data_IF_775099453454
#
_entry.id   IF_775099453454
#
_cell.length_a   1.000
_cell.length_b   1.000
_cell.length_c   1.000
_cell.angle_alpha   90.00
_cell.angle_beta   90.00
_cell.angle_gamma   90.00
#
_symmetry.space_group_name_H-M   'P 1'
#
loop_
_entity.id
_entity.type
_entity.pdbx_description
1 polymer ?
#
# COMPACT_ATOMS: atom_id res chain seq x y z
N UNK A 1 -7.79 17.97 22.36
CA UNK A 1 -7.28 17.77 23.03
C UNK A 1 -7.88 16.73 24.13
N UNK A 2 -7.89 15.48 23.79
CA UNK A 2 -7.74 13.91 24.08
C UNK A 2 -7.11 12.89 24.76
N UNK A 3 -7.48 12.41 25.38
CA UNK A 3 -6.57 10.77 25.67
C UNK A 3 -7.58 9.28 25.72
N UNK A 4 -6.99 8.86 24.93
CA UNK A 4 -7.27 7.19 25.28
C UNK A 4 -5.95 6.54 26.38
N UNK A 5 -7.38 5.63 26.78
CA UNK A 5 -6.62 4.91 27.79
C UNK A 5 -6.75 3.40 27.27
N UNK A 6 -5.71 2.29 27.00
CA UNK A 6 -5.94 1.02 26.69
C UNK A 6 -4.85 0.18 27.89
N UNK A 7 -5.49 -1.46 27.56
CA UNK A 7 -4.56 -2.29 28.11
C UNK A 7 -3.17 -2.50 27.22
N UNK A 8 -3.02 -2.28 26.10
CA UNK A 8 -1.33 -2.38 25.19
C UNK A 8 -1.34 -0.88 24.68
N UNK A 9 -0.66 -0.54 24.59
CA UNK A 9 0.09 0.62 23.33
C UNK A 9 1.16 -0.32 22.64
N UNK A 10 0.58 -0.44 21.43
CA UNK A 10 1.82 -1.05 20.36
C UNK A 10 2.20 0.11 19.46
N UNK A 11 3.58 0.24 19.53
CA UNK A 11 4.39 2.03 19.12
C UNK A 11 4.31 1.58 17.86
N UNK A 12 5.10 0.58 17.37
CA UNK A 12 5.60 0.18 15.46
C UNK A 12 6.96 0.76 15.20
N UNK A 13 7.15 1.21 16.58
CA UNK A 13 8.42 1.77 16.57
C UNK A 13 9.90 1.16 16.35
N UNK A 14 11.12 1.27 16.35
CA UNK A 14 11.72 0.32 15.71
C UNK A 14 11.74 -0.95 16.52
N UNK A 15 12.32 -0.87 18.30
CA UNK A 15 12.71 -1.51 18.90
C UNK A 15 10.97 -2.38 19.43
N UNK A 16 9.74 -2.02 18.35
CA UNK A 16 8.62 -2.59 18.60
C UNK A 16 8.10 -2.48 20.13
N UNK A 17 7.81 -1.36 21.42
CA UNK A 17 8.00 -1.29 22.28
C UNK A 17 6.32 -1.33 22.55
N UNK A 18 6.21 -2.11 23.81
CA UNK A 18 4.45 -2.64 23.43
C UNK A 18 4.17 -1.69 25.36
N UNK A 19 3.42 -0.79 25.58
CA UNK A 19 3.42 -0.41 27.05
C UNK A 19 2.24 -0.79 27.80
N UNK A 20 2.15 -1.74 28.39
CA UNK A 20 1.02 -2.12 29.24
C UNK A 20 0.58 -1.18 30.37
N UNK A 21 -0.83 -1.15 30.34
CA UNK A 21 -1.89 -0.17 31.18
C UNK A 21 -1.07 0.56 30.36
N UNK A 22 -1.88 1.46 29.26
CA UNK A 22 -1.26 2.39 28.72
C UNK A 22 -2.04 3.66 28.62
N UNK A 23 -1.67 4.85 28.18
CA UNK A 23 -2.53 6.17 27.79
C UNK A 23 -1.71 7.01 26.79
N UNK A 24 -2.00 7.54 25.54
CA UNK A 24 -1.87 8.44 24.59
C UNK A 24 -2.61 10.02 24.74
N UNK A 25 -2.52 10.70 25.01
CA UNK A 25 -2.68 12.37 24.74
C UNK A 25 -2.63 13.24 23.82
N UNK A 26 -3.14 13.37 22.38
CA UNK A 26 -3.22 13.84 21.44
C UNK A 26 -3.99 15.00 21.29
N UNK A 27 -3.97 15.64 20.18
CA UNK A 27 -4.99 16.29 19.46
C UNK A 27 -4.84 16.00 17.82
N UNK A 28 -4.28 17.23 16.92
CA UNK A 28 -3.98 16.96 15.35
C UNK A 28 -2.85 15.78 15.49
N UNK A 29 -1.84 16.27 16.63
CA UNK A 29 -0.56 15.53 16.87
C UNK A 29 -0.35 14.44 17.88
N UNK A 30 0.04 13.53 18.05
CA UNK A 30 0.57 13.11 19.32
C UNK A 30 1.19 13.60 20.39
N UNK A 31 0.55 14.36 21.28
CA UNK A 31 1.54 14.92 22.49
C UNK A 31 2.09 14.21 23.72
N UNK A 32 2.20 13.12 24.26
CA UNK A 32 2.58 12.35 24.92
C UNK A 32 1.95 10.99 24.76
N UNK A 33 2.47 9.60 25.26
CA UNK A 33 2.22 8.75 25.63
C UNK A 33 3.14 8.14 26.32
N UNK A 34 2.73 6.99 27.37
CA UNK A 34 3.22 6.34 28.53
C UNK A 34 2.23 5.62 29.38
N UNK A 35 2.73 5.34 30.45
CA UNK A 35 2.05 4.18 31.73
C UNK A 35 0.79 5.51 31.66
N UNK A 36 -0.45 4.78 32.05
CA UNK A 36 -1.45 5.36 32.31
C UNK A 36 -1.31 6.49 33.59
N UNK A 37 -1.09 6.33 34.52
CA UNK A 37 -1.02 6.71 35.93
C UNK A 37 0.04 7.96 35.29
N UNK A 38 1.26 8.06 34.80
CA UNK A 38 2.08 9.36 34.16
C UNK A 38 1.08 10.49 33.17
N UNK A 39 0.49 9.57 32.23
CA UNK A 39 -0.01 10.76 31.71
C UNK A 39 -1.33 11.48 32.50
N UNK A 40 -1.95 10.11 32.90
CA UNK A 40 -3.27 11.10 33.80
C UNK A 40 -3.28 12.49 34.58
N UNK A 41 -1.59 11.90 34.62
CA UNK A 41 -1.69 13.05 36.29
C UNK A 41 -0.99 14.23 35.70
N UNK A 42 -0.50 14.14 34.35
CA UNK A 42 -0.03 15.27 33.73
C UNK A 42 -0.70 15.84 33.16
N UNK A 43 -1.83 15.25 32.41
CA UNK A 43 -2.70 16.14 31.87
C UNK A 43 -4.11 16.21 32.47
N UNK A 44 -4.70 16.69 33.74
CA UNK A 44 -5.73 16.61 34.45
C UNK A 44 -6.84 16.48 33.89
N UNK A 45 -6.95 17.80 33.28
CA UNK A 45 -7.89 18.68 32.86
C UNK A 45 -8.50 17.92 31.12
N UNK A 46 -7.99 16.96 30.70
CA UNK A 46 -8.14 16.39 29.49
C UNK A 46 -9.31 15.26 29.65
N UNK A 47 -10.32 15.19 28.54
CA UNK A 47 -11.04 14.42 28.30
C UNK A 47 -10.40 12.65 28.52
N UNK A 48 -10.90 12.07 29.16
CA UNK A 48 -10.30 10.73 28.75
C UNK A 48 -11.21 9.81 28.74
N UNK A 49 -10.94 9.12 27.49
CA UNK A 49 -11.81 8.00 26.36
C UNK A 49 -11.54 6.53 27.08
N UNK A 50 -11.88 5.80 27.85
CA UNK A 50 -11.60 4.56 28.60
C UNK A 50 -11.83 3.49 27.36
N UNK A 51 -11.24 2.84 26.73
CA UNK A 51 -10.82 2.05 25.50
C UNK A 51 -11.72 0.52 26.04
N UNK A 52 -11.43 0.39 27.25
CA UNK A 52 -12.28 -0.77 28.02
C UNK A 52 -11.25 -2.23 27.99
N UNK A 53 -11.43 -3.02 28.28
CA UNK A 53 -10.64 -3.89 28.20
C UNK A 53 -10.71 -5.46 27.15
N UNK A 54 -9.37 -5.39 27.09
CA UNK A 54 -8.47 -6.17 25.99
C UNK A 54 -8.17 -5.22 24.53
N UNK A 55 -8.29 -4.05 24.72
CA UNK A 55 -7.88 -2.64 24.06
C UNK A 55 -6.57 -2.98 24.09
N UNK A 56 -6.38 -2.72 22.51
CA UNK A 56 -4.63 -2.20 22.13
C UNK A 56 -5.31 -1.09 21.21
N UNK A 57 -3.92 -0.11 21.44
CA UNK A 57 -3.84 1.09 20.53
C UNK A 57 -2.60 0.80 19.93
N UNK A 58 -2.99 1.17 18.37
CA UNK A 58 -1.90 0.95 17.31
C UNK A 58 -1.72 2.45 16.36
N UNK A 59 -0.70 2.48 15.71
CA UNK A 59 -0.79 3.43 14.74
C UNK A 59 -2.04 2.75 13.81
N UNK A 60 -2.62 3.79 12.73
CA UNK A 60 -3.31 3.59 11.94
C UNK A 60 -2.24 2.48 10.51
N UNK A 61 -3.12 1.78 10.08
CA UNK A 61 -3.04 0.60 9.12
C UNK A 61 -2.38 1.81 7.74
N UNK A 62 -1.81 1.93 7.16
CA UNK A 62 -1.18 2.32 5.75
C UNK A 62 -1.26 1.63 4.53
N UNK A 63 -1.85 1.07 3.14
CA UNK A 63 -1.84 0.58 2.27
C UNK A 63 -0.93 1.49 1.55
N UNK A 64 -0.04 1.32 1.34
CA UNK A 64 0.57 1.67 -0.22
C UNK A 64 0.47 1.50 -1.46
N UNK A 65 -0.10 0.62 -1.97
CA UNK A 65 -0.57 -0.23 -2.89
C UNK A 65 -1.58 -0.54 -3.16
N UNK A 66 -2.54 0.32 -4.07
CA UNK A 66 -4.18 -0.59 -4.08
C UNK A 66 -4.95 -0.31 -5.33
N UNK A 67 -5.50 -0.76 -6.11
CA UNK A 67 -5.94 -0.45 -7.61
C UNK A 67 -8.07 -0.38 -7.34
N UNK A 68 -8.26 0.58 -6.92
CA UNK A 68 -9.72 0.86 -6.75
C UNK A 68 -10.85 1.17 -8.45
N UNK A 69 -10.21 1.04 -9.04
CA UNK A 69 -10.78 1.36 -10.33
C UNK A 69 -11.40 -0.39 -10.77
N UNK A 70 -10.79 -1.26 -10.29
CA UNK A 70 -10.64 -2.73 -10.43
C UNK A 70 -11.33 -3.89 -9.32
N UNK A 71 -12.51 -2.77 -8.72
CA UNK A 71 -13.01 -3.24 -7.63
C UNK A 71 -14.41 -4.13 -8.10
N UNK A 72 -15.09 -4.32 -9.05
CA UNK A 72 -16.31 -4.96 -9.45
C UNK A 72 -16.10 -6.28 -10.32
N UNK A 73 -16.71 -6.99 -10.84
CA UNK A 73 -16.46 -7.97 -11.52
C UNK A 73 -15.85 -9.30 -11.47
N UNK A 74 -15.18 -9.13 -10.54
CA UNK A 74 -14.05 -10.38 -9.58
C UNK A 74 -14.11 -11.48 -10.42
N UNK A 75 -15.06 -12.27 -10.54
CA UNK A 75 -15.75 -13.57 -10.76
C UNK A 75 -15.84 -13.84 -12.38
N UNK A 76 -15.23 -12.74 -13.46
CA UNK A 76 -15.27 -12.70 -14.06
C UNK A 76 -13.81 -12.69 -15.01
N UNK A 77 -12.58 -12.90 -13.76
CA UNK A 77 -11.29 -12.92 -13.80
C UNK A 77 -10.50 -14.68 -13.68
N UNK A 78 -9.76 -14.99 -14.49
CA UNK A 78 -8.84 -15.94 -14.45
C UNK A 78 -7.68 -16.01 -13.51
N UNK A 79 -7.36 -16.86 -12.60
CA UNK A 79 -6.31 -16.64 -11.96
C UNK A 79 -5.85 -18.06 -11.98
N UNK A 80 -4.25 -18.13 -11.41
CA UNK A 80 -3.51 -19.46 -10.96
C UNK A 80 -1.90 -19.20 -12.57
N UNK A 81 -2.19 -17.63 -13.11
CA UNK A 81 -1.41 -17.86 -14.65
C UNK A 81 -1.65 -16.16 -14.47
N UNK A 82 -0.42 -15.55 -14.55
CA UNK A 82 -0.34 -13.88 -15.24
C UNK A 82 -0.86 -13.70 -16.44
N UNK A 83 -0.40 -13.79 -17.36
CA UNK A 83 -1.25 -13.57 -18.58
C UNK A 83 -2.28 -14.23 -18.86
N UNK A 84 -2.59 -15.44 -18.50
CA UNK A 84 -4.05 -15.33 -18.61
C UNK A 84 -5.24 -15.32 -17.91
N UNK A 85 -4.36 -14.37 -16.60
CA UNK A 85 -5.52 -13.61 -15.65
C UNK A 85 -5.53 -11.84 -16.38
N UNK A 86 -4.29 -11.14 -17.35
CA UNK A 86 -4.20 -10.12 -17.36
C UNK A 86 -4.89 -9.78 -18.83
N UNK A 87 -5.20 -10.79 -19.59
CA UNK A 87 -5.98 -11.57 -20.84
C UNK A 87 -7.17 -11.56 -20.40
N UNK A 88 -7.81 -11.77 -19.43
CA UNK A 88 -9.28 -11.81 -19.06
C UNK A 88 -9.74 -10.29 -18.46
N UNK A 89 -8.85 -9.48 -17.74
CA UNK A 89 -8.45 -8.32 -17.41
C UNK A 89 -8.97 -6.92 -18.68
N UNK A 90 -8.38 -7.08 -19.60
CA UNK A 90 -8.24 -6.78 -21.19
C UNK A 90 -9.40 -7.14 -21.74
N UNK A 91 -9.80 -8.40 -21.93
CA UNK A 91 -11.18 -8.97 -21.92
C UNK A 91 -12.55 -8.24 -21.64
N UNK A 92 -12.39 -8.15 -19.93
CA UNK A 92 -13.27 -8.00 -19.98
C UNK A 92 -13.12 -5.99 -18.67
N UNK A 93 -12.27 -5.52 -19.58
CA UNK A 93 -11.77 -4.19 -18.81
C UNK A 93 -13.32 -3.15 -18.68
N UNK A 94 -13.48 -3.12 -19.80
CA UNK A 94 -15.16 -2.00 -19.97
C UNK A 94 -16.29 -2.38 -19.17
N UNK A 95 -16.47 -4.04 -18.81
CA UNK A 95 -17.54 -4.29 -18.08
C UNK A 95 -17.08 -3.96 -16.39
N UNK A 96 -15.72 -4.42 -16.42
CA UNK A 96 -14.81 -3.86 -14.74
C UNK A 96 -14.90 -2.24 -14.58
N UNK A 97 -14.54 -1.54 -15.37
CA UNK A 97 -14.61 0.10 -15.20
C UNK A 97 -16.24 0.11 -15.07
N UNK A 98 -17.67 0.19 -16.04
CA UNK A 98 -18.82 0.15 -16.10
C UNK A 98 -19.28 0.21 -14.34
N UNK A 99 -18.86 -1.14 -13.79
CA UNK A 99 -19.30 -2.08 -12.86
C UNK A 99 -19.01 -1.12 -11.80
N UNK A 100 -17.43 -1.19 -11.80
CA UNK A 100 -16.76 -0.54 -11.00
C UNK A 100 -16.75 0.78 -10.10
N UNK A 101 -17.97 1.73 -10.33
CA UNK A 101 -18.18 3.01 -10.10
C UNK A 101 -18.27 3.54 -9.25
N UNK A 102 -18.11 5.23 -8.53
CA UNK A 102 -18.20 5.43 -7.51
C UNK A 102 -18.66 4.88 -6.37
N UNK A 103 -20.02 4.25 -6.48
CA UNK A 103 -20.58 3.82 -5.31
C UNK A 103 -19.85 2.39 -4.97
N UNK A 104 -19.30 1.40 -5.66
CA UNK A 104 -17.73 0.18 -5.50
C UNK A 104 -17.19 0.64 -4.63
N UNK A 105 -16.30 1.88 -5.32
CA UNK A 105 -15.49 2.29 -5.00
C UNK A 105 -15.43 2.64 -3.59
N UNK A 106 -16.22 3.39 -3.28
CA UNK A 106 -16.81 4.04 -1.95
C UNK A 106 -16.88 3.28 -0.98
N UNK A 107 -17.84 2.26 -1.29
CA UNK A 107 -17.55 0.54 0.02
C UNK A 107 -15.90 0.12 0.15
N UNK A 108 -15.01 -0.07 -1.18
CA UNK A 108 -13.89 -0.67 -0.77
C UNK A 108 -13.13 0.37 0.33
N UNK A 109 -13.41 1.68 0.20
CA UNK A 109 -12.57 2.91 0.90
C UNK A 109 -13.05 2.63 2.09
N UNK A 110 -14.50 2.15 2.72
CA UNK A 110 -15.23 2.33 3.38
C UNK A 110 -14.43 1.11 4.57
N UNK A 111 -14.90 0.18 3.54
CA UNK A 111 -14.37 -1.52 4.39
C UNK A 111 -13.35 -1.61 4.53
N UNK A 112 -12.00 -0.45 3.83
CA UNK A 112 -10.62 -0.70 4.13
C UNK A 112 -10.71 0.19 5.34
N UNK A 113 -11.11 1.32 5.61
CA UNK A 113 -11.04 2.01 7.31
C UNK A 113 -12.00 1.39 7.89
N UNK A 114 -13.11 0.89 7.69
CA UNK A 114 -13.30 -0.03 8.58
C UNK A 114 -12.30 -1.47 9.41
N UNK A 115 -11.26 -1.83 8.76
CA UNK A 115 -10.29 -2.62 9.12
C UNK A 115 -8.87 -1.86 9.55
N UNK A 116 -9.58 -0.78 9.51
CA UNK A 116 -8.04 0.40 10.43
C UNK A 116 -7.10 1.13 9.48
N UNK A 117 -7.50 0.49 7.99
CA UNK A 117 -6.62 1.54 7.21
C UNK A 117 -6.94 2.99 7.27
N UNK A 118 -6.01 3.88 7.76
CA UNK A 118 -6.10 5.54 7.38
C UNK A 118 -5.60 6.22 6.10
N UNK A 119 -4.35 5.70 5.99
CA UNK A 119 -3.99 5.60 4.71
C UNK A 119 -3.70 4.97 3.69
N UNK A 120 -4.16 5.62 2.07
CA UNK A 120 -3.70 4.71 1.32
C UNK A 120 -2.89 5.51 0.05
N UNK A 121 -2.18 4.32 -0.82
CA UNK A 121 -1.47 4.76 -2.26
C UNK A 121 -2.43 4.41 -2.97
N UNK A 122 -3.27 4.98 -3.77
CA UNK A 122 -4.35 4.62 -4.55
C UNK A 122 -3.43 4.99 -5.95
N UNK A 123 -3.47 3.73 -7.18
CA UNK A 123 -3.02 3.63 -8.12
C UNK A 123 -4.19 3.83 -8.92
N UNK A 124 -4.35 5.09 -9.95
CA UNK A 124 -5.09 5.48 -10.87
C UNK A 124 -5.20 5.73 -12.08
N UNK A 125 -5.37 4.11 -12.56
CA UNK A 125 -4.87 4.70 -14.36
C UNK A 125 -5.97 5.25 -15.30
N UNK A 126 -7.17 5.57 -14.66
CA UNK A 126 -7.72 5.92 -15.43
C UNK A 126 -8.63 7.62 -15.05
N UNK A 127 -8.58 7.41 -13.48
CA UNK A 127 -9.46 8.68 -13.19
C UNK A 127 -10.34 8.70 -12.78
N UNK A 128 -11.17 7.33 -13.00
CA UNK A 128 -12.59 6.89 -12.08
C UNK A 128 -12.88 6.70 -10.60
N UNK A 129 -11.85 6.65 -9.94
CA UNK A 129 -11.66 6.67 -8.41
C UNK A 129 -10.86 8.03 -7.88
N UNK A 130 -11.17 9.49 -8.73
CA UNK A 130 -10.83 10.57 -8.08
C UNK A 130 -10.93 11.31 -7.38
N UNK A 131 -12.56 11.18 -7.69
CA UNK A 131 -14.29 11.60 -7.06
C UNK A 131 -13.99 11.25 -5.69
N UNK A 132 -13.87 9.97 -5.61
CA UNK A 132 -14.09 9.13 -4.37
C UNK A 132 -12.68 9.04 -3.22
N UNK A 133 -11.62 9.14 -3.88
CA UNK A 133 -10.53 9.41 -3.31
C UNK A 133 -10.41 10.47 -2.63
N UNK A 134 -10.65 11.96 -3.31
CA UNK A 134 -10.53 13.14 -2.80
C UNK A 134 -11.83 13.33 -1.52
N UNK A 135 -13.20 12.72 -1.76
CA UNK A 135 -14.17 12.63 -0.03
C UNK A 135 -13.93 12.33 1.04
N UNK A 136 -12.88 10.82 0.30
CA UNK A 136 -13.27 10.08 1.52
C UNK A 136 -11.95 10.51 3.00
N UNK A 137 -12.27 10.04 3.84
CA UNK A 137 -11.59 10.82 5.27
C UNK A 137 -10.27 10.38 5.51
N UNK A 138 -9.63 9.49 5.00
CA UNK A 138 -8.38 8.22 5.02
C UNK A 138 -7.59 9.42 4.08
N UNK A 139 -6.42 9.63 4.42
CA UNK A 139 -4.98 10.17 3.81
C UNK A 139 -5.35 9.00 2.58
N UNK A 140 -4.99 9.68 1.71
CA UNK A 140 -4.72 9.18 0.01
C UNK A 140 -3.07 9.86 -0.56
N UNK A 141 -2.75 9.32 -1.18
CA UNK A 141 -1.51 9.34 -1.90
C UNK A 141 -2.13 8.59 -3.33
N UNK A 142 -2.15 9.97 -3.93
CA UNK A 142 -2.79 9.76 -5.27
C UNK A 142 -1.74 9.16 -6.24
N UNK A 143 -1.51 7.93 -6.82
CA UNK A 143 -0.52 8.28 -7.85
C UNK A 143 -1.10 7.88 -8.94
N UNK A 144 -1.40 8.99 -9.85
CA UNK A 144 -1.69 9.52 -11.53
C UNK A 144 -0.51 8.30 -12.11
N UNK A 145 -1.12 6.96 -12.76
CA UNK A 145 -0.48 6.17 -13.49
C UNK A 145 -0.63 6.38 -15.21
N UNK A 146 0.56 6.51 -15.61
CA UNK A 146 0.58 5.96 -16.90
C UNK A 146 1.20 4.89 -17.05
N UNK A 147 0.62 4.36 -18.07
CA UNK A 147 0.81 3.34 -19.31
C UNK A 147 0.71 3.11 -20.60
N UNK A 148 1.26 2.22 -21.33
CA UNK A 148 1.10 2.69 -22.61
C UNK A 148 2.16 2.06 -23.10
N UNK A 149 2.82 1.48 -24.49
CA UNK A 149 3.73 0.71 -24.91
C UNK A 149 4.03 1.40 -26.71
N UNK A 150 3.22 1.60 -26.81
CA UNK A 150 3.42 2.27 -28.04
C UNK A 150 3.76 3.56 -28.56
N UNK A 151 4.80 3.83 -29.60
CA UNK A 151 5.56 4.69 -29.78
C UNK A 151 4.73 6.16 -30.53
N UNK A 152 4.01 6.04 -31.37
CA UNK A 152 3.16 6.58 -31.71
C UNK A 152 1.87 7.22 -31.04
N UNK A 153 1.76 6.49 -29.52
CA UNK A 153 0.83 7.00 -28.70
C UNK A 153 0.77 8.26 -27.61
N UNK A 154 2.81 8.37 -27.52
CA UNK A 154 3.40 8.48 -26.36
C UNK A 154 3.21 10.16 -26.25
N UNK A 155 2.83 11.15 -27.23
CA UNK A 155 2.28 11.90 -27.06
C UNK A 155 0.77 12.30 -26.34
N UNK A 156 0.24 11.50 -26.64
CA UNK A 156 -1.22 11.96 -26.33
C UNK A 156 -1.45 11.26 -24.97
N UNK A 157 -0.46 10.30 -24.86
CA UNK A 157 -0.78 9.67 -23.34
C UNK A 157 0.13 10.32 -22.46
N UNK A 158 0.99 10.69 -22.99
CA UNK A 158 1.71 12.19 -22.16
C UNK A 158 0.60 13.25 -21.61
N UNK A 159 -0.09 13.74 -22.66
CA UNK A 159 -0.90 14.99 -22.54
C UNK A 159 -1.93 14.92 -21.80
N UNK A 160 -2.33 13.54 -21.68
CA UNK A 160 -3.79 13.12 -20.86
C UNK A 160 -3.28 12.57 -19.23
N UNK A 161 -2.17 12.10 -19.06
CA UNK A 161 -1.43 12.33 -17.79
C UNK A 161 -0.81 13.76 -17.12
N UNK A 162 -1.01 14.28 -17.57
CA UNK A 162 -0.57 15.80 -17.64
C UNK A 162 -1.77 16.43 -16.65
N UNK A 163 -2.60 16.36 -17.43
CA UNK A 163 -3.94 16.57 -17.15
C UNK A 163 -4.61 16.27 -16.05
N UNK A 164 -4.62 15.07 -15.98
CA UNK A 164 -4.85 14.29 -14.83
C UNK A 164 -3.88 14.43 -13.30
N UNK A 165 -2.88 14.94 -13.60
CA UNK A 165 -1.82 15.25 -12.66
C UNK A 165 -1.84 16.76 -12.21
N UNK A 166 -2.75 17.70 -13.07
CA UNK A 166 -2.79 18.93 -12.63
C UNK A 166 -3.89 18.97 -12.15
N UNK A 167 -5.35 17.76 -12.46
CA UNK A 167 -6.45 17.97 -11.85
C UNK A 167 -6.35 17.60 -10.51
N UNK A 168 -4.99 16.69 -9.91
CA UNK A 168 -4.70 16.15 -8.87
C UNK A 168 -3.91 17.07 -8.22
N UNK A 169 -3.34 18.34 -8.43
CA UNK A 169 -2.63 19.15 -7.96
C UNK A 169 -3.69 20.20 -7.23
N UNK A 170 -4.53 20.95 -8.07
CA UNK A 170 -5.84 21.36 -7.74
C UNK A 170 -6.98 20.72 -6.67
N UNK A 171 -6.83 19.49 -6.46
CA UNK A 171 -7.37 19.18 -5.44
C UNK A 171 -6.01 18.82 -4.16
N UNK A 172 -4.86 19.40 -4.16
CA UNK A 172 -3.72 18.94 -3.19
C UNK A 172 -4.57 19.45 -1.79
N UNK A 173 -4.02 17.91 -0.72
CA UNK A 173 -4.47 18.78 0.80
C UNK A 173 -3.52 18.19 1.70
N UNK A 174 -3.84 18.36 3.06
CA UNK A 174 -2.90 17.26 4.00
C UNK A 174 -3.96 15.97 3.89
N UNK A 175 -5.05 15.62 3.43
CA UNK A 175 -5.43 14.04 3.23
C UNK A 175 -5.31 13.84 2.18
N UNK A 176 -5.61 14.81 0.49
CA UNK A 176 -4.58 13.91 -0.63
C UNK A 176 -3.61 14.57 -1.41
N UNK A 177 -2.95 13.43 -1.73
CA UNK A 177 -1.58 13.83 -2.09
C UNK A 177 -1.21 13.33 -3.08
N UNK A 178 -1.31 14.19 -4.56
CA UNK A 178 -0.64 14.01 -5.55
C UNK A 178 0.69 13.39 -5.67
N UNK A 179 0.32 12.17 -6.80
CA UNK A 179 2.03 11.32 -6.80
C UNK A 179 1.70 10.60 -8.07
N UNK A 180 2.88 10.05 -8.63
CA UNK A 180 2.84 9.49 -9.88
C UNK A 180 3.57 7.62 -10.10
N UNK A 181 2.59 7.34 -11.03
CA UNK A 181 2.85 6.09 -10.99
C UNK A 181 3.32 5.94 -12.50
N UNK A 182 4.19 4.80 -12.83
CA UNK A 182 4.58 4.18 -14.05
C UNK A 182 4.21 2.67 -13.90
N UNK A 183 3.62 2.26 -14.87
CA UNK A 183 2.60 1.01 -14.94
C UNK A 183 3.74 -0.03 -14.51
N UNK A 184 4.66 -0.10 -15.96
CA UNK A 184 5.59 -1.30 -15.46
C UNK A 184 6.50 -1.37 -16.67
N UNK A 185 7.66 -2.02 -16.66
CA UNK A 185 8.67 -1.85 -17.40
C UNK A 185 8.34 -2.78 -19.24
N UNK A 186 7.56 -3.22 -19.03
CA UNK A 186 6.74 -4.53 -20.48
C UNK A 186 5.37 -3.10 -20.64
N UNK A 187 5.00 -2.50 -19.84
CA UNK A 187 3.76 -1.69 -20.69
C UNK A 187 3.79 -0.16 -20.51
N UNK A 188 5.19 0.19 -20.30
CA UNK A 188 5.42 1.73 -20.69
C UNK A 188 6.55 1.99 -21.38
N UNK A 189 6.42 2.51 -22.62
CA UNK A 189 7.13 3.10 -23.06
C UNK A 189 8.49 4.10 -22.56
N UNK A 190 10.10 3.62 -22.91
CA UNK A 190 10.91 4.00 -22.60
C UNK A 190 10.66 5.97 -22.20
N UNK A 191 10.24 6.51 -23.57
CA UNK A 191 10.81 7.67 -23.93
C UNK A 191 9.25 8.44 -22.41
N UNK A 192 8.63 7.66 -22.16
CA UNK A 192 7.17 8.19 -21.45
C UNK A 192 7.73 8.04 -19.85
N UNK A 193 8.07 7.04 -19.89
CA UNK A 193 9.07 6.83 -18.50
C UNK A 193 9.89 7.66 -18.10
N UNK A 194 10.93 8.30 -19.03
CA UNK A 194 11.43 8.96 -18.76
C UNK A 194 10.72 10.80 -18.69
N UNK A 195 10.20 11.15 -19.43
CA UNK A 195 9.38 12.51 -19.32
C UNK A 195 8.75 12.34 -18.02
N UNK A 196 8.43 11.36 -17.67
CA UNK A 196 7.24 11.79 -16.46
C UNK A 196 8.46 11.37 -14.91
N UNK A 197 9.47 10.64 -15.02
CA UNK A 197 10.57 10.67 -14.20
C UNK A 197 10.83 12.11 -14.29
N UNK A 198 11.39 13.03 -15.13
CA UNK A 198 11.70 14.44 -14.90
C UNK A 198 10.89 15.55 -14.48
N UNK A 199 9.60 15.32 -14.66
CA UNK A 199 8.61 15.44 -13.76
C UNK A 199 8.77 15.60 -12.49
N UNK A 200 8.41 13.81 -12.10
CA UNK A 200 9.02 13.38 -11.05
C UNK A 200 9.99 13.73 -9.78
N UNK A 201 11.35 13.89 -10.47
CA UNK A 201 12.45 14.64 -9.89
C UNK A 201 12.63 16.26 -9.38
N UNK A 202 11.70 17.29 -10.90
CA UNK A 202 11.41 18.27 -10.73
C UNK A 202 10.77 19.04 -9.79
N UNK A 203 9.58 18.27 -9.43
CA UNK A 203 8.96 18.72 -8.69
C UNK A 203 8.84 17.67 -7.46
N UNK A 204 10.01 16.92 -6.91
CA UNK A 204 9.75 16.06 -5.75
C UNK A 204 8.32 15.12 -5.63
N UNK A 205 8.00 14.61 -6.42
CA UNK A 205 6.31 13.44 -6.95
C UNK A 205 7.27 12.31 -6.10
N UNK A 206 6.69 11.47 -5.36
CA UNK A 206 6.20 9.98 -4.96
C UNK A 206 6.19 9.55 -6.30
N UNK A 207 7.09 8.19 -6.69
CA UNK A 207 6.71 7.70 -7.79
C UNK A 207 6.23 5.68 -7.06
N UNK A 208 6.04 5.59 -8.00
CA UNK A 208 5.40 3.95 -8.07
C UNK A 208 5.48 2.99 -8.91
N UNK A 209 6.08 1.84 -9.19
CA UNK A 209 5.78 1.21 -10.45
C UNK A 209 5.73 -0.02 -10.31
N UNK A 210 5.05 -1.33 -11.05
CA UNK A 210 5.12 -2.77 -10.76
C UNK A 210 6.43 -3.15 -11.59
N UNK A 211 7.24 -4.38 -10.68
CA UNK A 211 9.07 -4.27 -11.53
C UNK A 211 9.08 -6.14 -10.90
N UNK A 212 9.15 -6.73 -12.11
CA UNK A 212 9.35 -8.11 -11.74
C UNK A 212 8.23 -8.70 -11.32
N UNK A 213 6.74 -8.75 -11.70
CA UNK A 213 5.38 -9.22 -10.76
C UNK A 213 5.69 -10.98 -11.42
N UNK A 214 6.19 -10.95 -12.57
CA UNK A 214 5.67 -12.34 -13.56
C UNK A 214 6.96 -13.16 -14.13
N UNK A 215 6.97 -14.03 -13.86
CA UNK A 215 7.73 -15.20 -14.89
C UNK A 215 7.78 -14.88 -16.27
N UNK A 216 6.84 -14.12 -16.87
CA UNK A 216 6.29 -13.94 -18.08
C UNK A 216 7.39 -12.45 -18.39
N UNK A 217 7.21 -11.45 -17.78
CA UNK A 217 7.79 -9.88 -17.49
C UNK A 217 9.50 -10.38 -17.80
N UNK A 218 9.68 -11.55 -17.12
CA UNK A 218 11.73 -11.88 -16.38
C UNK A 218 11.82 -12.13 -18.04
N UNK A 219 11.36 -13.36 -19.01
CA UNK A 219 11.86 -13.68 -19.80
C UNK A 219 11.76 -13.03 -20.90
N UNK A 220 10.51 -11.98 -21.14
CA UNK A 220 10.32 -10.43 -22.13
C UNK A 220 11.49 -10.04 -21.53
N UNK A 221 12.15 -9.37 -20.30
CA UNK A 221 13.16 -8.59 -20.20
C UNK A 221 14.26 -8.98 -20.59
N UNK A 222 14.74 -10.12 -20.13
CA UNK A 222 15.74 -10.58 -20.38
C UNK A 222 16.19 -10.93 -21.58
N UNK A 223 15.11 -11.82 -22.75
CA UNK A 223 15.52 -12.19 -24.15
C UNK A 223 14.19 -11.82 -25.00
N UNK A 224 13.18 -11.14 -24.89
CA UNK A 224 12.28 -10.85 -25.72
C UNK A 224 11.42 -12.08 -26.08
N UNK A 225 11.20 -13.38 -24.83
CA UNK A 225 10.82 -14.41 -25.28
C UNK A 225 9.82 -14.76 -24.01
N UNK A 226 9.04 -15.89 -24.66
CA UNK A 226 7.80 -16.64 -22.94
C UNK A 226 6.74 -15.84 -23.42
N UNK A 227 5.59 -15.87 -22.61
CA UNK A 227 3.80 -15.84 -23.03
C UNK A 227 3.56 -14.66 -23.46
N UNK A 228 4.68 -13.27 -23.14
CA UNK A 228 4.47 -11.98 -23.52
C UNK A 228 4.47 -11.85 -24.60
N UNK A 229 5.59 -12.52 -26.15
CA UNK A 229 6.02 -12.81 -27.54
C UNK A 229 4.03 -12.69 -27.86
N UNK A 230 3.15 -13.81 -27.87
CA UNK A 230 1.74 -14.01 -27.74
C UNK A 230 1.33 -12.49 -27.80
N UNK A 231 1.24 -12.53 -26.24
CA UNK A 231 0.19 -11.27 -25.95
C UNK A 231 1.04 -9.83 -27.35
N UNK A 232 2.02 -9.44 -27.28
CA UNK A 232 2.16 -8.32 -27.98
C UNK A 232 2.52 -8.88 -29.06
N UNK A 233 2.33 -9.49 -29.54
CA UNK A 233 2.16 -9.83 -31.04
C UNK A 233 0.86 -9.52 -31.43
N UNK A 234 -0.12 -10.10 -30.53
CA UNK A 234 -1.92 -10.26 -30.87
C UNK A 234 -2.13 -8.46 -31.05
N UNK A 235 -1.63 -7.49 -31.17
CA UNK A 235 -1.51 -6.02 -31.26
C UNK A 235 -0.40 -5.34 -31.05
N UNK A 236 0.27 -5.80 -31.73
CA UNK A 236 1.45 -4.91 -31.94
C UNK A 236 2.90 -6.02 -32.38
N UNK A 237 2.11 -6.47 -33.76
CA UNK A 237 3.63 -7.28 -34.54
C UNK A 237 5.28 -6.90 -34.28
N UNK A 238 5.64 -8.12 -33.89
CA UNK A 238 7.11 -7.78 -33.94
C UNK A 238 7.66 -6.76 -32.56
N UNK A 239 6.26 -6.87 -31.72
CA UNK A 239 7.29 -6.12 -30.28
C UNK A 239 8.20 -7.09 -29.82
N UNK A 240 9.20 -5.68 -29.05
CA UNK A 240 10.61 -6.14 -28.34
C UNK A 240 10.28 -5.77 -27.07
N UNK A 241 11.25 -5.76 -26.14
CA UNK A 241 11.44 -5.56 -24.96
C UNK A 241 12.29 -3.97 -25.58
N UNK A 242 11.72 -2.71 -24.93
CA UNK A 242 12.83 -1.87 -25.03
C UNK A 242 14.09 -1.11 -23.87
N UNK A 243 13.80 -2.06 -23.04
CA UNK A 243 14.82 -1.76 -21.87
C UNK A 243 15.31 -3.33 -20.90
N UNK A 244 16.23 -3.47 -20.51
CA UNK A 244 16.33 -4.75 -19.48
C UNK A 244 15.92 -3.99 -18.66
N UNK A 245 16.02 -4.63 -17.40
CA UNK A 245 15.51 -4.45 -16.07
C UNK A 245 16.43 -3.36 -15.76
N UNK A 246 17.60 -3.47 -15.53
CA UNK A 246 18.67 -2.95 -14.85
C UNK A 246 18.58 -1.45 -15.94
N UNK A 247 18.77 -1.56 -16.96
CA UNK A 247 17.92 -0.26 -17.82
C UNK A 247 16.64 0.44 -17.17
N UNK A 248 15.78 0.03 -17.09
CA UNK A 248 15.01 0.42 -16.61
C UNK A 248 14.86 0.60 -14.83
N UNK A 249 15.40 -0.01 -13.93
CA UNK A 249 15.94 0.53 -12.66
C UNK A 249 16.67 2.19 -13.07
N UNK A 250 17.62 2.07 -13.60
CA UNK A 250 18.33 3.40 -13.92
C UNK A 250 17.87 4.58 -14.43
N UNK A 251 16.85 4.17 -14.84
CA UNK A 251 15.27 5.58 -15.07
C UNK A 251 15.29 6.12 -14.02
N UNK A 252 15.20 5.57 -12.60
CA UNK A 252 14.64 5.71 -11.61
C UNK A 252 15.84 6.65 -10.32
N UNK A 253 17.02 6.97 -10.95
CA UNK A 253 18.27 7.82 -10.38
C UNK A 253 16.81 9.43 -9.33
N UNK A 254 17.28 9.65 -8.42
CA UNK A 254 16.87 10.58 -7.67
C UNK A 254 15.49 11.03 -7.73
N UNK A 255 14.81 9.93 -7.39
CA UNK A 255 13.30 9.64 -7.04
C UNK A 255 13.58 8.82 -6.04
N UNK A 256 12.01 9.40 -5.22
CA UNK A 256 11.50 8.43 -3.95
C UNK A 256 10.56 7.63 -4.76
N UNK A 257 11.08 5.78 -4.80
CA UNK A 257 9.97 5.18 -5.61
C UNK A 257 9.88 3.70 -4.71
N UNK A 258 8.25 3.18 -4.57
CA UNK A 258 7.85 2.38 -4.01
C UNK A 258 8.01 1.25 -5.74
N UNK A 259 8.89 0.17 -5.33
CA UNK A 259 8.61 -0.67 -6.52
C UNK A 259 7.92 -1.67 -6.31
N UNK A 260 6.74 -2.00 -6.89
CA UNK A 260 5.66 -3.11 -6.57
C UNK A 260 6.36 -4.49 -6.94
N UNK A 261 5.61 -5.67 -6.22
CA UNK A 261 5.86 -6.76 -6.02
C UNK A 261 7.36 -8.00 -5.84
N UNK A 262 8.39 -7.56 -7.36
CA UNK A 262 9.85 -8.02 -7.52
C UNK A 262 10.04 -9.17 -7.02
N UNK A 263 8.72 -10.21 -7.22
CA UNK A 263 9.11 -11.60 -6.86
C UNK A 263 10.02 -12.42 -7.89
N UNK A 264 10.13 -11.74 -8.96
CA UNK A 264 10.97 -12.47 -9.71
C UNK A 264 12.71 -11.44 -10.26
N UNK A 265 12.33 -10.06 -9.09
CA UNK A 265 13.84 -9.69 -9.14
C UNK A 265 14.67 -10.55 -8.98
N UNK A 266 16.22 -9.99 -9.71
CA UNK A 266 17.47 -10.73 -9.10
C UNK A 266 18.17 -10.06 -7.96
N UNK A 267 19.15 -11.04 -6.92
CA UNK A 267 19.74 -9.86 -6.33
C UNK A 267 20.39 -8.71 -6.55
N UNK A 268 21.08 -8.85 -7.67
CA UNK A 268 21.24 -7.57 -8.44
C UNK A 268 20.53 -6.24 -8.41
N UNK A 269 19.10 -6.69 -8.84
CA UNK A 269 18.17 -5.53 -9.26
C UNK A 269 17.55 -5.16 -7.63
N UNK A 270 17.41 -5.91 -6.65
CA UNK A 270 17.22 -5.77 -5.68
C UNK A 270 18.33 -4.89 -4.71
N UNK A 271 19.73 -5.08 -5.18
CA UNK A 271 20.64 -4.25 -4.88
C UNK A 271 20.49 -2.97 -5.55
N UNK A 272 20.23 -2.75 -6.61
CA UNK A 272 19.89 -1.61 -7.29
C UNK A 272 19.23 -0.92 -6.82
N UNK A 273 17.98 -1.40 -6.69
CA UNK A 273 16.68 -0.82 -5.82
C UNK A 273 17.28 -0.44 -4.24
N UNK A 274 18.01 -0.79 -3.58
CA UNK A 274 18.80 -0.45 -2.78
C UNK A 274 19.39 0.94 -2.40
N UNK A 275 20.63 1.01 -3.85
CA UNK A 275 21.43 1.98 -4.05
C UNK A 275 20.62 3.40 -4.35
N UNK A 276 19.49 3.15 -4.95
CA UNK A 276 18.28 3.97 -5.75
C UNK A 276 17.39 5.04 -4.06
N UNK A 277 17.50 3.92 -2.67
CA UNK A 277 16.92 4.33 -1.73
C UNK A 277 15.52 3.70 -2.01
N UNK A 278 15.12 3.33 -2.98
CA UNK A 278 14.09 2.94 -3.20
C UNK A 278 13.66 1.54 -2.28
N UNK A 279 11.53 1.60 -1.97
CA UNK A 279 11.19 0.29 -1.69
C UNK A 279 10.41 -0.67 -1.93
N UNK A 280 10.12 -1.66 -1.39
CA UNK A 280 9.96 -2.56 -1.99
C UNK A 280 8.28 -2.78 -1.49
N UNK A 281 7.26 -3.21 -2.66
CA UNK A 281 6.02 -3.45 -1.63
C UNK A 281 5.13 -4.44 -2.15
N UNK A 282 5.48 -5.78 -0.60
CA UNK A 282 4.86 -7.18 -0.99
C UNK A 282 3.28 -6.74 -1.32
N UNK A 283 2.88 -8.04 -2.01
CA UNK A 283 1.25 -8.17 -2.17
C UNK A 283 1.18 -9.79 -2.04
N UNK A 284 0.98 -10.41 -1.03
CA UNK A 284 1.41 -12.08 -0.48
C UNK A 284 0.04 -12.46 -1.35
N UNK A 285 -1.18 -12.20 -1.51
CA UNK A 285 -2.16 -12.56 -1.89
C UNK A 285 -2.53 -12.47 -3.56
N UNK A 286 -2.13 -11.63 -4.02
CA UNK A 286 -1.84 -11.37 -5.37
C UNK A 286 -1.27 -11.76 -5.89
N UNK A 287 0.39 -11.87 -5.29
CA UNK A 287 1.80 -12.70 -6.14
C UNK A 287 0.93 -14.22 -5.95
N UNK A 288 0.45 -14.81 -5.27
CA UNK A 288 -0.11 -16.37 -4.76
C UNK A 288 -1.30 -16.05 -5.94
N UNK A 289 -2.20 -16.08 -5.81
CA UNK A 289 -3.50 -15.95 -7.07
C UNK A 289 -2.73 -15.82 -8.59
N UNK A 290 -2.21 -14.90 -8.95
CA UNK A 290 -1.50 -15.13 -10.52
C UNK A 290 -0.17 -16.00 -10.92
N UNK A 291 0.19 -16.50 -9.72
CA UNK A 291 0.86 -17.32 -9.93
C UNK A 291 2.67 -17.02 -10.10
N UNK A 292 2.66 -15.52 -9.53
CA UNK A 292 3.69 -14.80 -9.62
C UNK A 292 5.32 -15.38 -8.63
N UNK A 293 4.90 -16.12 -7.97
CA UNK A 293 5.73 -16.83 -6.99
C UNK A 293 5.81 -15.69 -5.67
N UNK A 294 7.34 -16.41 -4.82
CA UNK A 294 7.28 -15.77 -3.52
C UNK A 294 8.37 -14.68 -3.41
N UNK A 295 7.75 -13.42 -2.80
CA UNK A 295 9.19 -12.87 -2.49
C UNK A 295 9.55 -13.16 -1.47
N UNK A 296 11.31 -13.50 -1.74
CA UNK A 296 11.85 -13.88 -0.30
C UNK A 296 12.35 -12.55 0.26
N UNK A 297 11.27 -12.14 1.26
CA UNK A 297 11.34 -10.75 2.18
C UNK A 297 12.64 -11.28 3.41
N UNK A 298 13.12 -12.12 3.62
CA UNK A 298 14.04 -12.87 4.16
C UNK A 298 15.60 -12.18 3.79
N UNK A 299 15.66 -12.26 2.52
CA UNK A 299 16.65 -11.98 1.80
C UNK A 299 17.02 -10.02 1.74
N UNK A 300 15.71 -9.77 1.81
CA UNK A 300 15.92 -8.11 1.79
C UNK A 300 15.64 -7.59 3.27
N UNK A 301 16.21 -6.61 3.24
CA UNK A 301 16.73 -5.13 4.33
C UNK A 301 15.07 -5.08 4.72
N UNK A 302 14.90 -5.33 6.54
CA UNK A 302 13.40 -5.36 6.36
C UNK A 302 13.32 -3.82 6.52
N UNK A 303 13.69 -2.83 6.76
CA UNK A 303 13.59 -1.03 6.35
C UNK A 303 12.78 -0.51 5.31
N UNK A 304 13.62 -1.40 3.83
CA UNK A 304 12.79 -1.44 2.24
C UNK A 304 11.14 -1.93 2.21
N UNK A 305 11.25 -2.89 3.38
CA UNK A 305 9.73 -3.57 2.77
C UNK A 305 8.68 -2.79 3.26
N UNK A 306 7.31 -2.76 2.61
CA UNK A 306 6.19 -2.52 3.22
C UNK A 306 5.03 -3.61 2.53
N UNK A 307 3.90 -3.71 2.86
CA UNK A 307 3.08 -4.48 2.82
C UNK A 307 1.49 -3.93 2.12
N UNK A 308 1.28 -4.69 1.11
CA UNK A 308 -0.10 -4.09 0.72
C UNK A 308 -1.19 -5.00 -0.26
N UNK A 309 -1.85 -4.76 -0.41
CA UNK A 309 -3.37 -5.50 -0.76
C UNK A 309 -3.29 -5.65 -2.49
N UNK A 310 -2.73 -4.25 -3.28
CA UNK A 310 -3.17 -4.58 -4.65
C UNK A 310 -4.37 -4.24 -4.74
N UNK A 311 -5.14 -4.81 -6.32
CA UNK A 311 -6.44 -4.66 -6.34
C UNK A 311 -7.34 -5.68 -6.27
N UNK A 312 -8.76 -5.77 -6.11
CA UNK A 312 -9.78 -6.92 -6.32
C UNK A 312 -9.49 -7.48 -7.18
N UNK A 313 -8.82 -7.10 -8.69
CA UNK A 313 -8.80 -7.98 -9.68
C UNK A 313 -7.91 -9.02 -9.62
N UNK A 314 -7.28 -9.06 -8.72
CA UNK A 314 -5.81 -10.48 -8.06
C UNK A 314 -5.77 -10.23 -6.53
N UNK A 315 -6.88 -10.33 -5.97
CA UNK A 315 -7.21 -10.43 -4.51
C UNK A 315 -8.57 -10.24 -3.69
N UNK A 316 -8.51 -11.55 -2.65
CA UNK A 316 -9.91 -11.62 -1.73
C UNK A 316 -10.66 -9.96 -1.39
N UNK A 317 -9.65 -9.57 -1.01
CA UNK A 317 -10.28 -8.34 0.14
C UNK A 317 -8.99 -7.54 -0.09
N UNK A 318 -9.85 -5.92 0.37
CA UNK A 318 -8.62 -4.60 0.32
C UNK A 318 -8.24 -4.50 2.03
N UNK A 319 -8.43 -5.69 2.71
CA UNK A 319 -8.06 -5.69 4.27
C UNK A 319 -6.42 -6.12 4.44
N UNK A 320 -5.72 -5.28 4.89
CA UNK A 320 -4.26 -5.80 5.71
C UNK A 320 -4.11 -6.62 6.70
N UNK A 321 -5.24 -6.90 7.30
CA UNK A 321 -5.23 -8.10 8.08
C UNK A 321 -5.23 -9.39 7.39
N UNK A 322 -5.63 -9.41 6.10
CA UNK A 322 -6.08 -10.59 5.44
C UNK A 322 -4.48 -10.70 4.87
N UNK A 323 -3.66 -9.44 4.37
CA UNK A 323 -2.61 -9.19 3.63
C UNK A 323 -1.60 -9.91 4.58
N UNK A 324 -1.55 -9.47 6.06
CA UNK A 324 -0.70 -9.55 7.33
C UNK A 324 -1.00 -11.41 7.39
N UNK A 325 -1.67 -12.13 7.26
CA UNK A 325 -2.19 -13.33 7.66
C UNK A 325 -1.92 -14.59 6.56
N UNK A 326 -1.99 -14.31 4.90
CA UNK A 326 -1.66 -14.79 4.04
C UNK A 326 -0.17 -14.89 4.22
N UNK A 327 0.81 -13.64 4.36
CA UNK A 327 2.45 -13.42 4.79
C UNK A 327 2.67 -14.39 5.78
N UNK A 328 1.93 -14.75 6.79
CA UNK A 328 2.22 -15.53 7.95
C UNK A 328 2.38 -17.28 7.27
N UNK A 329 1.44 -17.60 6.50
CA UNK A 329 0.70 -18.49 5.81
C UNK A 329 2.62 -18.86 4.72
N UNK A 330 2.92 -17.61 3.76
CA UNK A 330 3.24 -17.69 2.72
C UNK A 330 5.11 -17.87 3.60
N UNK A 331 5.26 -17.04 4.06
CA UNK A 331 6.73 -17.52 4.88
C UNK A 331 6.98 -18.25 6.10
N UNK A 332 6.20 -19.58 6.14
CA UNK A 332 6.15 -20.46 7.39
C UNK A 332 7.36 -21.25 7.87
N UNK A 333 8.46 -20.69 7.38
CA UNK A 333 9.91 -21.02 7.56
C UNK A 333 10.59 -19.91 8.23
N UNK A 334 9.74 -18.95 8.59
CA UNK A 334 10.45 -17.67 9.81
C UNK A 334 9.51 -17.61 10.89
N UNK A 335 10.20 -17.44 12.04
CA UNK A 335 9.68 -17.43 12.98
C UNK A 335 8.43 -16.33 13.44
N UNK A 336 7.40 -17.17 13.93
CA UNK A 336 6.33 -16.67 13.84
C UNK A 336 5.87 -15.23 14.48
N UNK A 337 6.68 -15.09 15.84
CA UNK A 337 6.33 -13.88 16.58
C UNK A 337 7.69 -12.56 15.89
N UNK A 338 8.50 -13.18 15.28
CA UNK A 338 9.22 -11.95 14.95
C UNK A 338 8.51 -11.62 13.11
N UNK A 339 7.81 -12.51 12.78
CA UNK A 339 7.62 -12.17 11.18
C UNK A 339 6.21 -11.00 11.68
N UNK A 340 5.28 -11.47 12.83
CA UNK A 340 3.98 -10.70 12.99
C UNK A 340 4.39 -9.19 13.59
N UNK A 341 5.91 -9.47 14.15
CA UNK A 341 6.30 -7.83 14.39
C UNK A 341 6.33 -7.01 13.20
N UNK A 342 7.67 -7.75 12.10
CA UNK A 342 7.87 -7.20 11.04
C UNK A 342 6.66 -6.75 9.82
N UNK A 343 5.74 -7.85 10.30
CA UNK A 343 4.12 -6.99 9.39
C UNK A 343 3.63 -6.62 9.52
N UNK A 344 3.55 -6.22 11.16
CA UNK A 344 2.80 -4.99 11.27
C UNK A 344 3.80 -3.92 11.20
N UNK A 345 4.94 -3.87 11.48
CA UNK A 345 5.97 -2.47 10.95
C UNK A 345 6.07 -2.40 9.42
N UNK A 346 5.89 -3.25 8.80
CA UNK A 346 5.59 -3.01 7.06
C UNK A 346 3.89 -2.36 6.46
N UNK A 347 3.31 -2.49 7.58
CA UNK A 347 1.81 -2.27 7.45
C UNK A 347 1.56 -0.74 8.11
N UNK A 348 2.46 -0.13 8.78
CA UNK A 348 2.68 1.00 9.52
C UNK A 348 4.10 2.07 9.27
N UNK A 349 4.90 1.25 10.63
CA UNK A 349 6.17 2.21 10.30
C UNK A 349 6.58 2.26 8.77
N UNK A 350 6.86 1.11 7.91
CA UNK A 350 7.61 1.58 6.70
C UNK A 350 6.80 2.17 5.30
N UNK A 351 5.53 1.69 5.58
CA UNK A 351 4.82 2.27 4.81
C UNK A 351 4.66 3.49 4.67
N UNK A 352 4.27 4.05 6.08
CA UNK A 352 4.58 5.85 5.97
C UNK A 352 6.17 6.26 6.04
N UNK A 353 6.94 5.67 5.99
CA UNK A 353 8.36 5.99 5.05
C UNK A 353 8.62 5.85 3.99
N UNK A 354 7.66 4.96 3.15
CA UNK A 354 7.75 4.97 2.33
C UNK A 354 7.12 5.86 1.06
N UNK A 355 5.44 6.29 1.83
CA UNK A 355 4.78 6.92 1.24
C UNK A 355 5.05 9.01 1.91
N UNK A 356 6.20 8.83 2.79
CA UNK A 356 6.55 10.25 3.17
C UNK A 356 5.68 10.69 3.77
N UNK A 357 5.55 10.04 4.89
CA UNK A 357 4.09 10.62 5.94
C UNK A 357 4.76 10.94 7.18
N UNK A 358 4.52 11.30 7.97
CA UNK A 358 4.51 12.34 9.26
C UNK A 358 3.68 10.97 10.30
N UNK A 359 3.70 9.66 9.87
CA UNK A 359 2.98 8.84 10.68
C UNK A 359 3.66 7.45 10.57
N UNK A 360 2.35 6.58 11.07
CA UNK A 360 2.78 5.01 10.94
C UNK A 360 3.82 4.35 12.25
N UNK A 361 3.79 5.61 13.20
CA UNK A 361 4.49 5.16 14.36
C UNK A 361 3.80 6.01 15.60
N UNK A 362 3.62 5.38 17.00
CA UNK A 362 3.10 6.39 17.88
C UNK A 362 4.27 6.66 18.40
N UNK A 363 4.33 8.27 18.39
CA UNK A 363 5.35 9.03 18.84
C UNK A 363 4.88 10.77 19.02
N UNK A 364 5.66 11.12 20.11
CA UNK A 364 5.67 12.71 19.85
C UNK A 364 5.78 13.31 18.68
N UNK A 365 4.93 14.25 18.58
CA UNK A 365 4.91 15.33 17.16
C UNK A 365 4.76 14.74 16.00
N UNK A 366 4.02 13.15 16.06
CA UNK A 366 3.30 12.13 14.97
C UNK A 366 2.36 12.86 14.52
N UNK A 367 1.54 12.58 13.15
CA UNK A 367 0.39 12.61 13.17
C UNK A 367 -0.86 11.48 14.15
N UNK A 368 -1.80 12.29 14.99
CA UNK A 368 -2.78 11.50 15.47
C UNK A 368 -3.39 10.66 14.82
N UNK A 369 -2.74 9.55 13.63
CA UNK A 369 -3.50 8.68 12.88
C UNK A 369 -3.21 7.06 13.94
N UNK A 370 -4.36 6.75 14.80
CA UNK A 370 -4.57 6.26 15.99
C UNK A 370 -5.86 5.31 15.77
N UNK A 371 -5.46 4.03 16.00
CA UNK A 371 -6.76 2.85 15.97
C UNK A 371 -6.86 2.08 17.21
N UNK A 372 -7.67 2.06 17.89
CA UNK A 372 -8.40 1.45 19.06
C UNK A 372 -8.84 -0.01 18.14
N UNK A 373 -8.11 -1.62 18.42
CA UNK A 373 -8.63 -2.52 18.89
C UNK A 373 -9.08 -3.37 19.65
N UNK A 374 -9.51 -4.52 19.71
CA UNK A 374 -9.61 -5.20 20.62
C UNK A 374 -9.08 -7.29 20.32
N UNK A 375 -8.32 -7.55 21.47
CA UNK A 375 -8.16 -8.73 20.85
C UNK A 375 -9.44 -9.87 21.55
N UNK A 376 -9.26 -10.58 20.69
CA UNK A 376 -10.39 -11.51 20.83
C UNK A 376 -10.76 -12.25 22.15
N UNK A 377 -9.45 -12.59 23.35
CA UNK A 377 -9.76 -12.52 24.24
C UNK A 377 -8.38 -12.17 25.11
N UNK A 378 -8.40 -12.05 26.37
CA UNK A 378 -7.24 -11.58 27.54
C UNK A 378 -6.43 -12.19 26.79
N UNK A 379 -5.04 -11.47 27.02
CA UNK A 379 -3.69 -11.81 26.07
C UNK A 379 -2.83 -12.83 27.84
N UNK A 380 -2.83 -13.90 28.03
CA UNK A 380 -2.23 -14.70 28.89
C UNK A 380 -0.24 -15.42 28.49
N UNK A 381 -0.69 -15.68 27.84
CA UNK A 381 0.68 -16.30 27.20
C UNK A 381 1.59 -16.32 25.85
N UNK A 382 0.42 -15.21 25.43
CA UNK A 382 0.72 -14.98 23.60
C UNK A 382 1.85 -14.19 23.79
N UNK A 383 2.43 -13.63 22.01
CA UNK A 383 2.86 -12.40 21.41
C UNK A 383 1.96 -11.43 20.52
N UNK A 384 1.85 -10.58 21.34
CA UNK A 384 0.25 -9.63 20.98
C UNK A 384 0.53 -9.22 19.20
N UNK A 385 1.64 -9.18 18.61
CA UNK A 385 1.55 -8.84 17.81
C UNK A 385 1.06 -10.50 16.80
N UNK A 386 1.38 -11.21 17.11
CA UNK A 386 0.62 -12.66 16.69
C UNK A 386 -0.85 -12.70 16.42
N UNK A 387 -1.19 -12.44 18.07
CA UNK A 387 -2.68 -12.51 18.34
C UNK A 387 -3.29 -11.27 17.75
N UNK A 388 -2.97 -9.93 17.32
CA UNK A 388 -3.24 -8.98 16.78
C UNK A 388 -3.70 -9.33 15.29
N UNK A 389 -2.56 -10.14 14.42
CA UNK A 389 -3.24 -10.35 12.84
C UNK A 389 -3.82 -11.80 13.03
N UNK A 390 -3.59 -12.57 13.46
CA UNK A 390 -4.29 -13.68 13.93
C UNK A 390 -6.39 -13.32 13.82
N UNK A 391 -6.15 -12.69 14.88
CA UNK A 391 -7.61 -12.61 15.03
C UNK A 391 -8.56 -10.83 15.04
N UNK A 392 -7.86 -9.59 14.93
CA UNK A 392 -8.54 -8.74 14.46
C UNK A 392 -8.91 -8.54 12.90
N UNK A 393 -10.04 -8.25 12.95
CA UNK A 393 -10.90 -8.15 11.51
C UNK A 393 -11.36 -6.69 11.62
N UNK A 394 -11.62 -5.81 12.04
CA UNK A 394 -12.01 -4.66 12.13
C UNK A 394 -11.21 -3.51 13.40
N UNK A 395 -11.52 -2.55 13.26
CA UNK A 395 -11.22 -1.16 14.24
C UNK A 395 -12.37 -1.25 15.07
N UNK A 396 -12.37 -0.73 16.04
CA UNK A 396 -13.22 -0.68 17.59
C UNK A 396 -13.52 0.96 17.20
N UNK A 397 -12.33 1.57 17.01
CA UNK A 397 -12.07 3.39 16.93
C UNK A 397 -11.18 4.00 15.91
N UNK A 398 -11.24 4.89 15.44
CA UNK A 398 -10.44 5.31 14.14
C UNK A 398 -10.33 6.37 14.32
N UNK A 399 -8.57 7.21 14.68
CA UNK A 399 -8.23 8.68 14.39
C UNK A 399 -7.78 8.94 13.66
N UNK A 400 -8.23 10.09 12.73
CA UNK A 400 -6.64 10.81 11.75
C UNK A 400 -6.74 12.06 11.78
N UNK A 401 -5.58 12.32 11.84
CA UNK A 401 -5.46 13.54 12.64
C UNK A 401 -6.13 13.97 13.40
N UNK A 402 -6.22 13.39 14.78
CA UNK A 402 -6.41 13.21 15.75
C UNK A 402 -8.49 13.38 16.03
N UNK A 403 -9.18 13.52 14.55
CA UNK A 403 -10.60 13.61 14.84
C UNK A 403 -10.94 11.89 14.73
N UNK A 404 -12.18 12.12 15.39
CA UNK A 404 -12.62 10.33 14.86
C UNK A 404 -13.50 10.42 13.75
N UNK A 405 -13.22 9.19 12.97
CA UNK A 405 -13.81 9.18 12.05
C UNK A 405 -14.82 7.82 12.20
N UNK A 406 -15.03 6.98 12.89
CA UNK A 406 -15.86 5.96 13.21
C UNK A 406 -16.01 5.84 14.48
N UNK A 407 -17.86 6.08 14.70
CA UNK A 407 -18.49 5.92 15.92
C UNK A 407 -18.81 4.84 15.89
N UNK A 408 -18.89 4.07 16.83
CA UNK A 408 -19.16 2.47 16.98
C UNK A 408 -21.12 2.17 16.72
N UNK A 409 -21.51 2.06 15.76
CA UNK A 409 -22.42 2.03 15.62
C UNK A 409 -23.04 1.85 14.20
N UNK A 410 -22.38 1.48 12.99
CA UNK A 410 -23.35 1.17 12.11
C UNK A 410 -22.89 -0.21 11.16
#
# INVERSE_FOLDING_TARGET
MKILRADFILTCRDNFEIIKDGAICFDKNIIDLGKKEEILQKYKDTEVIDCGENSVIMPGLINPHVHLEFSANRTSLKYGDFISWLGSVIKNRDAILQNSKEKSIEIQLQNMLHSGTTTLGAISSFGDDFDSCVKTPQKVVYFNEILGSRPDAVDVLFDNFKSRLHQSEDNRSQTFIPAISIHSPYSTHPILTKNVLDIARKENYLVSTHFMESQAERDWLDSGSGDFVEFFNSFMPNARPLNSALEYLNLFYDTNTLFTHCTKASDDEIQKIKELGGFITHCPVSNRLLNSGRLEIENIDKDMLNLATDGLSSNISLNLWDEMRAALMLHFRADIDNLSKRLLQMSTKNAAKALNLNSGVLAKEKDADILVVKLADKLINGDLATQLILHTKKAEKIYINGKEILEAGI
#
